data_IF_337821056331
#
_entry.id   IF_337821056331
#
_cell.length_a   1.000
_cell.length_b   1.000
_cell.length_c   1.000
_cell.angle_alpha   90.00
_cell.angle_beta   90.00
_cell.angle_gamma   90.00
#
_symmetry.space_group_name_H-M   'P 1'
#
loop_
_entity.id
_entity.type
_entity.pdbx_description
1 polymer ?
#
# COMPACT_ATOMS: atom_id res chain seq x y z
N UNK A 1 6.40 -15.05 78.83
CA UNK A 1 5.97 -15.37 77.55
C UNK A 1 6.69 -14.19 76.72
N UNK A 2 8.38 -15.00 76.23
CA UNK A 2 8.74 -14.25 75.17
C UNK A 2 8.52 -14.08 74.15
N UNK A 3 8.27 -12.69 73.26
CA UNK A 3 7.95 -12.89 72.22
C UNK A 3 9.06 -12.43 71.03
N UNK A 4 9.35 -14.05 70.58
CA UNK A 4 10.26 -14.19 69.16
C UNK A 4 10.32 -12.98 68.09
N UNK A 5 10.97 -11.52 67.80
CA UNK A 5 11.14 -11.35 66.87
C UNK A 5 11.35 -11.86 65.48
N UNK A 6 10.13 -12.03 64.85
CA UNK A 6 10.68 -12.89 63.31
C UNK A 6 11.25 -11.30 62.84
N UNK A 7 12.37 -11.98 62.28
CA UNK A 7 13.27 -10.92 61.18
C UNK A 7 12.56 -11.25 60.29
N UNK A 8 11.68 -10.77 59.85
CA UNK A 8 11.20 -10.24 58.60
C UNK A 8 12.17 -9.97 57.81
N UNK A 9 12.72 -10.64 56.96
CA UNK A 9 13.89 -10.15 55.72
C UNK A 9 12.88 -9.44 54.53
N UNK A 10 12.74 -8.87 54.56
CA UNK A 10 12.55 -8.08 53.16
C UNK A 10 13.43 -8.14 52.61
N UNK A 11 12.87 -8.62 51.41
CA UNK A 11 13.70 -8.77 50.40
C UNK A 11 13.97 -7.51 50.00
N UNK A 12 14.73 -6.69 49.84
CA UNK A 12 14.78 -5.15 49.12
C UNK A 12 14.47 -5.53 47.81
N UNK A 13 13.69 -4.90 47.01
CA UNK A 13 12.97 -5.37 45.26
C UNK A 13 13.49 -3.99 44.75
N UNK A 14 14.09 -4.02 43.75
CA UNK A 14 15.20 -3.64 42.55
C UNK A 14 14.52 -3.47 41.43
N UNK A 15 14.58 -2.08 40.68
CA UNK A 15 14.20 -2.06 39.16
C UNK A 15 15.33 -2.97 38.71
N UNK A 16 14.93 -4.10 37.15
CA UNK A 16 15.90 -4.81 36.72
C UNK A 16 17.50 -4.32 36.43
N UNK A 17 18.53 -4.57 36.08
CA UNK A 17 20.01 -4.75 36.02
C UNK A 17 20.52 -5.04 34.39
N UNK A 18 21.07 -4.34 33.97
CA UNK A 18 22.20 -4.65 32.50
C UNK A 18 23.44 -5.05 32.75
N UNK A 19 23.99 -5.73 31.65
CA UNK A 19 25.29 -5.07 31.43
C UNK A 19 25.23 -5.73 29.49
N UNK A 20 26.49 -5.41 28.99
CA UNK A 20 26.99 -5.75 27.65
C UNK A 20 25.73 -5.28 26.69
N UNK A 21 25.22 -3.92 26.67
CA UNK A 21 24.23 -3.23 25.77
C UNK A 21 25.41 -3.14 24.72
N UNK A 22 24.92 -3.03 23.38
CA UNK A 22 25.39 -3.21 22.03
C UNK A 22 24.41 -3.50 20.75
N UNK A 23 25.22 -3.12 19.61
CA UNK A 23 24.99 -2.74 18.39
C UNK A 23 25.69 -3.86 17.72
N UNK A 24 24.88 -4.59 16.89
CA UNK A 24 25.78 -5.74 15.89
C UNK A 24 25.28 -6.00 14.43
N UNK A 25 25.35 -6.10 13.39
CA UNK A 25 25.01 -6.24 12.05
C UNK A 25 23.95 -4.94 11.75
N UNK A 26 24.59 -3.82 11.43
CA UNK A 26 24.61 -2.36 11.11
C UNK A 26 24.31 -2.42 9.69
N UNK A 27 23.26 -1.92 9.17
CA UNK A 27 23.08 -1.77 7.54
C UNK A 27 22.76 -0.82 7.27
N UNK A 28 22.43 -0.23 5.84
CA UNK A 28 21.85 0.90 5.75
C UNK A 28 20.44 1.23 6.10
N UNK A 29 19.47 -0.23 6.87
CA UNK A 29 18.19 0.19 6.75
C UNK A 29 17.58 -0.65 8.48
N UNK A 30 18.71 -1.45 8.70
CA UNK A 30 18.54 -2.59 9.94
C UNK A 30 19.77 -2.46 10.48
N UNK A 31 19.63 -2.79 12.62
CA UNK A 31 20.26 -2.83 13.42
C UNK A 31 20.03 -4.19 14.33
N UNK A 32 20.81 -4.75 14.46
CA UNK A 32 20.81 -5.91 15.88
C UNK A 32 21.16 -5.02 16.63
N UNK A 33 20.45 -5.28 17.91
CA UNK A 33 20.65 -4.51 19.37
C UNK A 33 20.44 -5.75 20.16
N UNK A 34 21.27 -5.93 21.07
CA UNK A 34 21.79 -6.84 22.18
C UNK A 34 22.14 -6.19 23.27
N UNK A 35 21.17 -6.89 24.57
CA UNK A 35 21.67 -6.84 26.29
C UNK A 35 21.65 -7.96 26.87
N UNK A 36 22.00 -7.70 28.04
CA UNK A 36 22.44 -9.15 28.81
C UNK A 36 21.12 -8.51 29.95
N UNK A 37 20.30 -9.01 30.25
CA UNK A 37 19.47 -8.65 31.90
C UNK A 37 20.19 -9.99 32.74
N UNK A 38 20.96 -9.15 33.73
CA UNK A 38 21.61 -9.80 34.73
C UNK A 38 20.61 -9.84 35.82
N UNK A 39 20.14 -9.52 36.65
CA UNK A 39 19.00 -9.62 37.74
C UNK A 39 17.55 -8.56 37.22
N UNK A 40 16.81 -9.31 38.12
CA UNK A 40 15.30 -8.68 37.83
C UNK A 40 14.99 -8.95 39.73
N UNK A 41 15.58 -9.21 40.68
CA UNK A 41 15.53 -8.94 42.14
C UNK A 41 13.80 -9.31 42.79
N UNK A 42 14.26 -10.82 41.76
CA UNK A 42 12.63 -11.51 42.27
C UNK A 42 11.39 -10.84 42.35
N UNK A 43 11.41 -10.19 40.96
CA UNK A 43 10.27 -9.43 40.72
C UNK A 43 10.04 -10.10 38.87
N UNK A 44 9.25 -10.53 38.42
CA UNK A 44 9.51 -10.92 37.33
C UNK A 44 9.47 -9.78 36.10
N UNK A 45 10.23 -10.18 35.20
CA UNK A 45 10.44 -8.70 34.21
C UNK A 45 8.72 -9.12 33.02
N UNK A 46 7.69 -8.38 33.24
CA UNK A 46 6.90 -8.57 32.44
C UNK A 46 6.70 -7.56 31.09
N UNK A 47 7.72 -6.90 30.66
CA UNK A 47 8.18 -6.08 29.26
C UNK A 47 9.76 -5.46 29.60
N UNK A 48 10.49 -6.33 28.16
CA UNK A 48 11.55 -5.61 27.84
C UNK A 48 11.95 -5.32 26.20
N UNK A 49 12.89 -4.77 26.43
CA UNK A 49 13.13 -4.38 24.84
C UNK A 49 14.22 -3.29 24.81
N UNK A 50 14.23 -1.91 23.99
CA UNK A 50 14.60 -0.85 23.28
C UNK A 50 13.93 0.07 22.87
N UNK A 51 14.24 1.47 23.34
CA UNK A 51 13.70 2.63 23.04
C UNK A 51 14.48 3.02 22.07
N UNK A 52 14.48 3.50 20.91
CA UNK A 52 15.33 4.12 20.14
C UNK A 52 14.96 5.22 19.49
N UNK A 53 15.36 6.08 18.77
CA UNK A 53 15.11 7.68 18.39
C UNK A 53 16.09 8.35 17.49
N UNK A 54 16.24 9.49 16.35
CA UNK A 54 17.35 9.83 15.92
C UNK A 54 17.77 11.08 16.88
N UNK A 55 17.43 11.49 17.83
CA UNK A 55 17.79 12.20 18.40
C UNK A 55 17.88 12.53 20.13
N UNK A 56 18.58 12.64 20.81
CA UNK A 56 18.28 12.01 22.53
C UNK A 56 17.18 13.00 22.88
N UNK A 57 17.24 14.14 22.44
CA UNK A 57 15.85 14.68 22.72
C UNK A 57 14.64 13.66 22.67
N UNK A 58 14.45 13.46 21.20
CA UNK A 58 13.63 12.47 20.70
C UNK A 58 13.65 10.85 21.99
N UNK A 59 14.49 10.35 22.03
CA UNK A 59 14.72 9.47 22.60
C UNK A 59 13.87 9.46 24.19
N UNK A 60 14.64 10.66 24.95
CA UNK A 60 13.56 10.80 26.26
C UNK A 60 12.52 11.27 26.13
N UNK A 61 11.39 11.73 24.86
CA UNK A 61 9.90 11.93 24.64
C UNK A 61 9.02 10.55 24.46
N UNK A 62 8.69 10.21 25.13
CA UNK A 62 7.87 9.38 24.95
C UNK A 62 6.52 8.84 23.86
N UNK A 63 6.20 10.53 23.42
CA UNK A 63 5.94 10.86 22.17
C UNK A 63 6.32 10.48 20.48
N UNK A 64 7.67 10.13 21.21
CA UNK A 64 8.79 10.69 19.99
C UNK A 64 9.29 9.78 19.66
N UNK A 65 10.27 8.65 20.85
CA UNK A 65 10.89 7.36 20.89
C UNK A 65 10.35 6.16 20.06
N UNK A 66 10.38 5.28 19.30
CA UNK A 66 10.00 4.57 19.08
C UNK A 66 10.49 3.12 19.70
N UNK A 67 9.37 2.07 19.54
CA UNK A 67 9.49 0.85 21.05
C UNK A 67 9.71 -0.56 19.86
N UNK A 68 10.82 -1.06 20.05
CA UNK A 68 11.25 -2.26 20.16
C UNK A 68 11.10 -3.54 20.94
N UNK A 69 9.96 -4.37 21.29
CA UNK A 69 9.98 -5.29 21.94
C UNK A 69 10.68 -6.59 21.82
N UNK A 70 10.96 -7.59 22.89
CA UNK A 70 11.60 -8.61 22.91
C UNK A 70 10.09 -9.33 23.36
N UNK A 71 9.65 -10.66 22.99
CA UNK A 71 8.70 -11.32 23.29
C UNK A 71 8.92 -12.08 24.97
N UNK A 72 9.93 -12.19 24.72
CA UNK A 72 10.40 -13.23 26.14
C UNK A 72 10.80 -12.34 27.60
N UNK A 73 10.59 -12.99 28.65
CA UNK A 73 10.44 -13.08 29.67
C UNK A 73 12.12 -13.34 30.77
N UNK A 74 11.74 -12.70 31.98
CA UNK A 74 13.03 -13.41 33.05
C UNK A 74 14.28 -12.55 32.22
N UNK A 75 15.48 -13.56 33.09
CA UNK A 75 16.72 -12.59 32.98
C UNK A 75 17.12 -13.44 32.06
N UNK A 76 18.57 -12.76 31.49
CA UNK A 76 19.45 -13.87 30.01
C UNK A 76 19.22 -12.87 29.30
N UNK A 77 20.56 -12.94 28.19
CA UNK A 77 20.30 -12.19 27.06
C UNK A 77 19.44 -12.09 26.07
N UNK A 78 19.13 -10.77 25.39
CA UNK A 78 18.34 -10.61 24.34
C UNK A 78 18.36 -9.79 23.00
N UNK A 79 17.87 -10.18 22.02
CA UNK A 79 18.30 -9.11 20.92
C UNK A 79 16.86 -8.98 20.44
N UNK A 80 17.24 -7.75 19.30
CA UNK A 80 15.66 -7.20 19.30
C UNK A 80 16.45 -6.46 17.49
N UNK A 81 16.11 -7.24 16.41
CA UNK A 81 16.04 -6.39 15.09
C UNK A 81 15.56 -5.03 14.92
N UNK A 82 16.06 -3.77 14.92
CA UNK A 82 15.80 -2.73 14.09
C UNK A 82 15.71 -2.85 12.56
N UNK A 83 14.34 -2.25 11.95
CA UNK A 83 14.00 -2.99 10.61
C UNK A 83 13.80 -1.04 10.47
N UNK A 84 13.91 -1.18 8.79
CA UNK A 84 13.12 0.23 8.11
C UNK A 84 13.79 1.15 8.60
N UNK A 85 15.22 1.45 9.38
CA UNK A 85 16.20 2.69 9.44
C UNK A 85 16.37 3.22 7.99
N UNK A 86 16.24 4.91 8.16
CA UNK A 86 17.22 5.54 7.10
C UNK A 86 18.73 5.61 7.43
N UNK A 87 19.10 5.42 6.21
CA UNK A 87 20.52 5.24 5.50
C UNK A 87 21.07 6.22 6.37
N UNK A 88 22.25 6.46 6.38
CA UNK A 88 23.55 7.70 6.72
C UNK A 88 22.86 8.42 8.34
N UNK A 89 21.83 7.76 9.20
CA UNK A 89 21.33 8.57 10.11
C UNK A 89 21.85 8.07 11.37
N UNK A 90 22.39 8.89 12.45
CA UNK A 90 22.65 8.29 13.52
C UNK A 90 21.21 7.76 14.69
N UNK A 91 20.99 6.29 14.86
CA UNK A 91 20.07 6.75 16.27
C UNK A 91 20.94 6.12 17.62
N UNK A 92 20.25 6.94 18.49
CA UNK A 92 20.18 6.56 19.94
C UNK A 92 19.43 5.38 20.33
N UNK A 93 19.91 4.72 20.97
CA UNK A 93 18.93 3.74 22.02
C UNK A 93 19.27 3.34 22.91
N UNK A 94 18.10 2.97 24.03
CA UNK A 94 18.67 2.67 25.27
C UNK A 94 17.87 1.16 25.58
N UNK A 95 18.28 0.29 25.87
CA UNK A 95 17.64 -0.66 26.80
C UNK A 95 16.62 -0.14 27.60
N UNK A 96 15.56 -1.66 27.75
CA UNK A 96 14.68 -1.55 29.08
C UNK A 96 14.14 -2.72 29.73
N UNK A 97 13.90 -2.82 30.82
CA UNK A 97 12.67 -3.74 31.44
C UNK A 97 12.13 -3.26 32.60
N UNK A 98 10.87 -3.65 32.72
CA UNK A 98 9.86 -3.55 33.66
C UNK A 98 9.73 -4.61 34.08
N UNK A 99 9.22 -4.85 35.74
CA UNK A 99 9.34 -5.93 36.61
C UNK A 99 7.63 -4.97 37.93
N UNK A 100 7.32 -5.38 38.43
CA UNK A 100 6.38 -5.34 39.60
C UNK A 100 7.23 -3.96 40.26
N UNK A 101 8.29 -3.73 40.33
CA UNK A 101 9.15 -2.19 40.78
C UNK A 101 9.09 -1.15 40.01
N UNK A 102 9.45 -1.11 38.63
CA UNK A 102 9.20 0.00 38.15
C UNK A 102 9.93 -0.35 36.80
N UNK A 103 10.60 0.49 35.83
CA UNK A 103 11.06 0.28 34.80
C UNK A 103 12.44 0.89 34.66
N UNK A 104 13.14 0.04 34.65
CA UNK A 104 14.94 0.10 34.51
C UNK A 104 15.32 0.43 33.06
N UNK A 105 16.37 1.72 32.76
CA UNK A 105 17.18 2.04 31.86
C UNK A 105 18.01 1.64 31.91
N UNK A 106 19.06 1.39 30.46
CA UNK A 106 20.30 1.15 30.17
C UNK A 106 21.29 2.58 29.94
N UNK A 107 22.13 2.58 29.65
CA UNK A 107 22.74 3.70 29.48
C UNK A 107 22.30 4.00 27.71
N UNK A 108 22.31 5.11 27.57
CA UNK A 108 21.94 5.76 25.87
C UNK A 108 23.20 4.93 25.33
N UNK A 109 22.99 4.56 24.35
CA UNK A 109 24.20 4.32 23.41
C UNK A 109 23.56 4.54 21.87
N UNK A 110 24.58 4.71 20.59
CA UNK A 110 24.38 5.37 19.25
C UNK A 110 25.23 4.36 18.61
N UNK A 111 24.89 4.13 17.15
CA UNK A 111 25.09 3.87 16.35
C UNK A 111 24.52 4.69 14.63
N UNK A 112 25.36 4.35 13.31
CA UNK A 112 25.47 4.97 12.22
C UNK A 112 24.73 3.98 11.25
N UNK A 113 24.00 3.87 10.87
CA UNK A 113 23.37 3.16 9.63
C UNK A 113 24.19 3.21 8.42
N UNK A 114 24.47 2.19 7.82
CA UNK A 114 25.47 2.49 6.79
C UNK A 114 24.96 3.36 5.12
N UNK A 115 25.92 4.00 4.14
CA UNK A 115 25.24 4.52 3.65
C UNK A 115 24.39 4.04 2.69
N UNK A 116 23.27 4.64 2.15
CA UNK A 116 22.43 3.99 1.06
C UNK A 116 22.74 4.12 -0.07
N UNK A 117 21.69 3.49 -1.52
CA UNK A 117 22.54 3.31 -2.45
C UNK A 117 20.75 4.05 -3.44
N UNK A 118 21.01 4.04 -4.76
CA UNK A 118 19.86 4.44 -5.51
C UNK A 118 19.40 3.29 -5.48
N UNK A 119 17.68 3.21 -5.63
CA UNK A 119 16.76 2.21 -5.94
C UNK A 119 16.79 1.49 -7.20
N UNK A 120 16.70 0.12 -7.42
CA UNK A 120 16.46 -0.77 -8.42
C UNK A 120 14.96 -0.71 -8.74
N UNK A 121 14.63 -1.29 -10.15
CA UNK A 121 13.42 -1.14 -10.50
C UNK A 121 13.32 -1.82 -11.39
N UNK A 122 12.32 -3.08 -11.80
CA UNK A 122 12.45 -3.52 -12.86
C UNK A 122 10.83 -3.24 -13.50
N UNK A 123 10.70 -3.07 -14.72
CA UNK A 123 9.83 -3.29 -15.47
C UNK A 123 9.27 -4.80 -15.51
N UNK A 124 8.34 -5.31 -15.41
CA UNK A 124 8.03 -6.58 -16.04
C UNK A 124 6.59 -6.66 -16.67
N UNK A 125 6.57 -7.70 -17.05
CA UNK A 125 5.96 -8.03 -18.55
C UNK A 125 4.02 -7.17 -18.46
N UNK A 126 3.35 -6.28 -19.19
CA UNK A 126 2.30 -5.64 -18.70
C UNK A 126 1.38 -6.97 -19.14
N UNK A 127 -0.15 -6.68 -18.76
CA UNK A 127 -1.22 -7.49 -19.09
C UNK A 127 -2.30 -6.63 -19.97
N UNK A 128 -2.73 -7.60 -20.80
CA UNK A 128 -3.53 -6.65 -21.98
C UNK A 128 -4.90 -7.26 -21.44
N UNK A 129 -6.28 -6.67 -20.86
CA UNK A 129 -7.47 -7.54 -20.78
C UNK A 129 -8.45 -6.37 -20.86
N UNK A 130 -9.44 -7.06 -21.47
CA UNK A 130 -10.59 -6.27 -21.30
C UNK A 130 -10.45 -4.52 -21.64
N UNK A 131 -9.89 -4.12 -22.23
CA UNK A 131 -9.90 -2.42 -22.49
C UNK A 131 -8.89 -2.17 -21.37
N UNK A 132 -8.27 -2.64 -20.89
CA UNK A 132 -7.51 -2.18 -20.06
C UNK A 132 -5.82 -2.80 -20.21
N UNK A 133 -4.77 -1.96 -19.79
CA UNK A 133 -3.37 -2.40 -20.20
C UNK A 133 -3.24 -2.27 -18.58
N UNK A 134 -2.81 -3.19 -17.82
CA UNK A 134 -2.17 -3.13 -16.37
C UNK A 134 -0.42 -3.03 -16.17
N UNK A 135 0.43 -2.32 -16.36
CA UNK A 135 1.47 -1.87 -15.93
C UNK A 135 1.74 -2.89 -14.95
N UNK A 136 3.35 -3.63 -14.77
CA UNK A 136 3.65 -4.52 -13.35
C UNK A 136 5.30 -3.84 -13.22
N UNK A 137 5.64 -3.53 -12.22
CA UNK A 137 7.00 -3.45 -11.95
C UNK A 137 7.34 -3.81 -10.67
N UNK A 138 8.33 -3.95 -10.26
CA UNK A 138 9.33 -4.76 -9.05
C UNK A 138 10.33 -3.81 -9.15
N UNK A 139 10.52 -3.71 -6.89
CA UNK A 139 11.28 -2.70 -6.56
C UNK A 139 12.37 -3.25 -5.75
N UNK A 140 13.47 -4.64 -6.27
CA UNK A 140 14.03 -5.48 -5.48
C UNK A 140 15.47 -5.12 -4.45
N UNK A 141 15.50 -3.72 -4.36
CA UNK A 141 16.30 -2.98 -3.33
C UNK A 141 15.61 -1.28 -3.66
N UNK A 142 15.13 -0.89 -2.30
CA UNK A 142 14.86 0.11 -2.20
C UNK A 142 16.17 1.35 -1.51
N UNK A 143 17.15 0.34 -1.98
CA UNK A 143 18.54 1.55 -1.29
C UNK A 143 18.67 1.89 0.10
N UNK A 144 17.42 1.05 0.63
CA UNK A 144 17.29 1.63 2.25
C UNK A 144 16.36 2.71 2.22
N UNK A 145 16.16 3.98 1.06
CA UNK A 145 14.88 4.83 1.44
C UNK A 145 13.87 4.46 1.33
N UNK A 146 12.92 4.86 1.83
CA UNK A 146 11.93 4.50 1.66
C UNK A 146 10.84 4.94 0.34
N UNK A 147 10.18 4.57 -0.59
CA UNK A 147 9.68 4.90 -2.07
C UNK A 147 8.57 5.89 -1.27
N UNK A 148 8.51 6.72 -2.31
CA UNK A 148 7.35 8.09 -2.06
C UNK A 148 6.83 7.88 -3.22
N UNK A 149 7.16 7.50 -4.47
CA UNK A 149 5.98 7.67 -5.73
C UNK A 149 6.70 6.55 -6.24
N UNK A 150 5.91 5.90 -7.43
CA UNK A 150 6.04 4.74 -7.83
C UNK A 150 5.09 4.65 -9.27
N UNK A 151 5.09 4.12 -10.33
CA UNK A 151 4.64 4.28 -11.80
C UNK A 151 5.22 4.16 -12.46
N UNK A 152 4.94 4.23 -13.71
CA UNK A 152 5.25 4.03 -15.54
C UNK A 152 5.32 5.06 -16.39
N UNK A 153 6.25 5.58 -17.06
CA UNK A 153 6.17 5.94 -18.43
C UNK A 153 5.81 5.12 -19.31
N UNK A 154 4.95 5.64 -20.21
CA UNK A 154 4.25 4.91 -21.92
C UNK A 154 4.17 5.66 -22.19
N UNK A 155 4.81 5.20 -24.08
CA UNK A 155 4.51 5.81 -24.79
C UNK A 155 3.99 4.51 -25.84
N UNK A 156 3.29 5.20 -27.16
CA UNK A 156 3.88 4.42 -28.83
C UNK A 156 4.39 5.11 -29.54
N UNK A 157 5.41 5.95 -29.70
CA UNK A 157 6.08 6.28 -30.41
C UNK A 157 7.56 6.65 -30.17
N UNK A 158 8.14 6.91 -28.75
CA UNK A 158 8.97 7.08 -27.78
C UNK A 158 9.75 5.93 -27.41
N UNK A 159 10.78 5.31 -27.86
CA UNK A 159 11.28 3.84 -27.46
C UNK A 159 11.57 3.74 -25.96
N UNK A 160 12.06 5.10 -25.93
CA UNK A 160 12.49 5.15 -24.51
C UNK A 160 11.63 6.65 -23.72
N UNK A 161 10.63 5.85 -23.09
CA UNK A 161 9.54 6.92 -22.61
C UNK A 161 10.38 7.52 -21.24
N UNK A 162 9.98 8.74 -20.81
CA UNK A 162 10.08 9.70 -20.09
C UNK A 162 8.76 10.74 -19.72
N UNK A 163 9.12 11.32 -18.05
CA UNK A 163 8.17 12.15 -17.78
C UNK A 163 7.49 12.93 -19.07
N UNK A 164 7.76 13.13 -19.73
CA UNK A 164 7.24 13.88 -20.81
C UNK A 164 6.36 13.64 -22.12
N UNK A 165 6.49 11.96 -21.45
CA UNK A 165 5.41 11.11 -22.15
C UNK A 165 4.16 10.88 -21.19
N UNK A 166 3.44 10.15 -21.54
CA UNK A 166 2.28 9.31 -20.86
C UNK A 166 2.62 8.37 -19.71
N UNK A 167 1.91 9.01 -18.71
CA UNK A 167 2.55 8.94 -17.28
C UNK A 167 1.14 8.02 -16.15
N UNK A 168 1.33 6.95 -15.66
CA UNK A 168 0.81 6.52 -14.39
C UNK A 168 1.49 6.51 -13.41
N UNK A 169 1.08 7.04 -12.04
CA UNK A 169 1.60 6.96 -10.91
C UNK A 169 0.86 7.06 -9.11
N UNK A 170 1.59 6.78 -8.96
CA UNK A 170 0.77 6.84 -7.23
C UNK A 170 1.66 6.85 -6.00
N UNK A 171 1.58 8.16 -5.59
CA UNK A 171 2.31 8.84 -4.48
C UNK A 171 1.76 7.86 -2.68
N UNK A 172 2.94 7.57 -2.33
CA UNK A 172 2.88 7.15 -1.11
C UNK A 172 3.55 7.16 -0.15
N UNK A 173 3.67 7.36 1.30
CA UNK A 173 4.13 7.93 2.49
C UNK A 173 5.41 6.63 2.67
N UNK A 174 4.91 5.82 2.91
CA UNK A 174 6.00 4.23 2.71
C UNK A 174 5.72 3.58 2.25
N UNK A 175 6.21 3.15 1.16
CA UNK A 175 5.79 2.11 0.04
C UNK A 175 6.96 1.06 -0.33
N UNK A 176 6.38 -0.35 0.37
CA UNK A 176 7.74 -1.02 0.75
C UNK A 176 7.26 -3.08 0.09
N UNK A 177 5.97 -2.56 -0.66
CA UNK A 177 5.91 -4.07 -1.51
C UNK A 177 7.09 -4.25 -2.16
N UNK A 178 7.49 -5.47 -3.10
CA UNK A 178 8.37 -5.79 -3.99
C UNK A 178 7.83 -5.65 -5.33
N UNK A 179 6.25 -5.78 -5.31
CA UNK A 179 5.48 -5.36 -6.53
C UNK A 179 4.44 -4.45 -6.32
N UNK A 180 4.24 -3.88 -7.85
CA UNK A 180 3.36 -2.91 -7.76
C UNK A 180 2.55 -3.04 -9.32
N UNK A 181 1.30 -2.53 -9.32
CA UNK A 181 1.09 -2.71 -10.71
C UNK A 181 0.19 -1.01 -10.62
N UNK A 182 -0.21 -0.78 -11.85
CA UNK A 182 -1.23 0.17 -12.02
C UNK A 182 -2.09 0.51 -13.68
N UNK A 183 -2.50 0.64 -13.83
CA UNK A 183 -3.59 0.42 -14.93
C UNK A 183 -4.11 1.57 -15.68
N UNK A 184 -4.05 1.48 -17.08
CA UNK A 184 -4.73 2.77 -18.15
C UNK A 184 -5.94 2.00 -18.61
N UNK A 185 -7.43 3.15 -18.56
CA UNK A 185 -8.72 2.23 -18.92
C UNK A 185 -8.72 2.57 -20.47
N UNK A 186 -8.29 3.33 -21.57
CA UNK A 186 -7.71 3.64 -22.77
C UNK A 186 -6.22 3.30 -23.65
N UNK A 187 -6.31 2.68 -24.70
CA UNK A 187 -5.48 2.32 -25.27
C UNK A 187 -6.13 2.49 -27.07
N UNK A 188 -4.72 2.14 -27.99
CA UNK A 188 -4.91 2.43 -29.03
C UNK A 188 -4.60 0.77 -29.56
N UNK A 189 -5.58 0.42 -29.90
CA UNK A 189 -5.29 -1.29 -30.62
C UNK A 189 -4.17 -1.60 -31.71
N UNK A 190 -4.21 -2.90 -31.62
CA UNK A 190 -2.82 -3.09 -32.63
C UNK A 190 -2.17 -2.22 -32.59
N UNK A 191 -0.94 -1.54 -31.94
CA UNK A 191 0.01 -0.63 -31.47
C UNK A 191 0.77 -1.20 -30.58
N UNK A 192 1.94 -0.97 -30.87
CA UNK A 192 3.20 -0.80 -29.90
C UNK A 192 3.50 0.00 -29.19
N UNK A 193 3.30 -0.49 -28.11
CA UNK A 193 3.65 0.18 -26.49
C UNK A 193 4.93 -0.36 -26.44
N UNK A 194 5.72 1.02 -25.52
CA UNK A 194 7.21 0.95 -24.85
C UNK A 194 6.64 1.65 -23.66
N UNK A 195 7.02 0.86 -22.46
CA UNK A 195 6.89 1.12 -21.17
C UNK A 195 7.79 0.57 -20.14
N UNK A 196 8.28 1.53 -19.39
CA UNK A 196 9.16 1.69 -18.33
C UNK A 196 8.80 1.69 -16.92
N UNK A 197 9.32 0.95 -15.82
CA UNK A 197 8.85 1.20 -14.43
C UNK A 197 9.78 2.16 -13.98
N UNK A 198 8.93 3.43 -12.72
CA UNK A 198 9.93 4.40 -12.12
C UNK A 198 9.94 4.00 -10.80
N UNK A 199 10.15 4.27 -9.67
CA UNK A 199 10.42 4.88 -8.09
C UNK A 199 10.95 6.14 -7.67
N UNK A 200 10.74 6.58 -7.01
CA UNK A 200 11.16 7.98 -6.55
C UNK A 200 11.04 7.65 -5.05
N UNK A 201 12.47 8.15 -4.37
CA UNK A 201 13.14 7.94 -3.16
C UNK A 201 13.88 9.43 -2.98
N UNK A 202 14.34 9.40 -1.41
CA UNK A 202 15.20 10.72 -1.42
C UNK A 202 16.13 10.77 -1.87
N UNK A 203 17.19 9.48 -2.39
CA UNK A 203 17.89 9.85 -3.42
C UNK A 203 18.11 9.86 -5.12
N UNK A 204 16.83 10.10 -5.26
CA UNK A 204 16.12 10.44 -6.57
C UNK A 204 15.45 9.27 -7.53
N UNK A 205 15.10 9.91 -8.37
CA UNK A 205 14.64 8.46 -9.35
C UNK A 205 15.05 7.19 -10.07
N UNK A 206 14.42 6.20 -9.58
CA UNK A 206 15.35 4.67 -10.58
C UNK A 206 14.44 4.76 -11.59
N UNK A 207 14.71 3.96 -12.30
CA UNK A 207 14.04 3.95 -13.82
C UNK A 207 14.20 2.46 -14.04
N UNK A 208 13.42 1.73 -14.51
CA UNK A 208 13.92 -0.01 -15.18
C UNK A 208 13.98 -0.02 -16.50
N UNK A 209 14.43 -1.13 -17.09
CA UNK A 209 14.36 -0.96 -18.54
C UNK A 209 13.01 -1.33 -19.17
N UNK A 210 13.11 -0.52 -21.06
CA UNK A 210 12.25 -0.89 -21.03
C UNK A 210 11.80 -1.71 -21.97
N UNK A 211 10.34 -2.12 -22.12
CA UNK A 211 9.90 -3.17 -22.63
C UNK A 211 9.02 -2.36 -23.34
N UNK A 212 8.99 -3.21 -24.50
CA UNK A 212 7.82 -3.36 -26.14
C UNK A 212 6.98 -4.16 -25.99
N UNK A 213 5.48 -3.89 -26.02
CA UNK A 213 4.73 -4.94 -25.98
C UNK A 213 3.41 -4.73 -27.02
N UNK A 214 2.76 -5.34 -28.02
CA UNK A 214 1.94 -4.80 -28.67
C UNK A 214 0.42 -5.09 -28.02
N UNK A 215 -0.46 -4.14 -28.67
CA UNK A 215 -1.66 -4.07 -27.79
C UNK A 215 -2.30 -4.59 -29.34
N UNK A 216 -2.90 -6.33 -29.13
CA UNK A 216 -3.28 -6.71 -30.02
C UNK A 216 -4.63 -7.79 -30.43
N UNK A 217 -5.77 -6.74 -29.74
CA UNK A 217 -6.88 -6.44 -30.01
C UNK A 217 -7.31 -5.65 -30.78
N UNK A 218 -8.61 -5.49 -31.55
CA UNK A 218 -9.12 -4.18 -32.07
C UNK A 218 -10.13 -4.29 -30.49
N UNK A 219 -10.73 -3.00 -30.55
CA UNK A 219 -11.75 -2.49 -28.82
C UNK A 219 -12.99 -3.09 -29.56
N UNK A 220 -13.77 -3.96 -29.14
CA UNK A 220 -14.90 -4.28 -29.66
C UNK A 220 -15.67 -2.72 -29.63
N UNK A 221 -16.30 -2.71 -30.44
CA UNK A 221 -17.65 -1.50 -30.86
C UNK A 221 -18.29 -0.97 -29.07
N UNK A 222 -18.75 -0.10 -28.82
CA UNK A 222 -19.32 0.07 -28.24
C UNK A 222 -20.79 -1.23 -27.50
N UNK A 223 -21.09 -1.96 -26.47
CA UNK A 223 -22.02 -2.64 -26.60
C UNK A 223 -22.58 -2.21 -25.26
N UNK A 224 -24.22 -2.87 -26.13
CA UNK A 224 -24.91 -2.38 -24.72
C UNK A 224 -25.78 -3.89 -24.60
N UNK A 225 -25.95 -4.56 -23.09
CA UNK A 225 -26.98 -6.02 -22.83
C UNK A 225 -28.42 -5.77 -22.03
N UNK A 226 -29.40 -5.91 -22.79
CA UNK A 226 -30.24 -5.61 -22.21
C UNK A 226 -31.04 -6.63 -21.20
N UNK A 227 -31.29 -6.49 -19.75
CA UNK A 227 -31.50 -7.32 -18.95
C UNK A 227 -33.30 -7.54 -18.84
N UNK A 228 -33.83 -8.32 -18.65
CA UNK A 228 -35.37 -8.47 -18.52
C UNK A 228 -36.23 -7.69 -17.78
N UNK A 229 -37.15 -6.64 -18.56
CA UNK A 229 -37.76 -5.63 -17.53
C UNK A 229 -38.46 -6.38 -16.34
N UNK A 230 -38.82 -5.49 -14.78
CA UNK A 230 -39.16 -5.74 -14.00
C UNK A 230 -40.39 -4.60 -13.58
N UNK A 231 -40.96 -5.11 -12.55
CA UNK A 231 -41.81 -4.08 -12.22
C UNK A 231 -43.24 -3.67 -12.80
N UNK A 232 -43.35 -4.67 -13.78
CA UNK A 232 -44.30 -4.46 -15.05
C UNK A 232 -45.72 -4.05 -15.06
N UNK A 233 -46.46 -2.98 -14.77
CA UNK A 233 -47.95 -2.74 -14.76
C UNK A 233 -48.80 -2.85 -15.38
N UNK A 234 -49.96 -1.83 -15.83
CA UNK A 234 -50.78 -1.97 -16.89
C UNK A 234 -50.28 -0.38 -17.40
N UNK A 235 -49.23 0.35 -17.07
CA UNK A 235 -48.62 1.63 -17.54
C UNK A 235 -47.60 1.98 -16.99
N UNK A 236 -46.40 1.08 -16.08
CA UNK A 236 -45.24 1.08 -16.34
C UNK A 236 -44.29 -0.33 -16.05
N UNK A 237 -43.10 0.13 -16.35
CA UNK A 237 -42.17 -0.78 -16.86
C UNK A 237 -41.04 0.15 -16.29
N UNK A 238 -40.27 -1.03 -15.62
CA UNK A 238 -38.61 -0.52 -14.98
C UNK A 238 -38.04 -1.47 -16.26
N UNK A 239 -37.27 -0.82 -17.25
CA UNK A 239 -36.04 -1.26 -18.16
C UNK A 239 -34.65 -1.11 -17.39
N UNK A 240 -34.19 -2.08 -17.81
CA UNK A 240 -32.57 -1.85 -17.36
C UNK A 240 -31.35 -2.83 -18.14
N UNK A 241 -30.38 -2.08 -17.95
CA UNK A 241 -29.67 -2.72 -19.33
C UNK A 241 -27.86 -2.49 -18.76
N UNK A 242 -26.91 -3.31 -19.21
CA UNK A 242 -25.46 -2.97 -18.83
C UNK A 242 -24.92 -2.92 -19.63
N UNK A 243 -23.71 -1.18 -19.84
CA UNK A 243 -22.64 -1.65 -20.85
C UNK A 243 -21.52 -2.62 -20.85
N UNK A 244 -21.89 -3.62 -21.75
CA UNK A 244 -20.86 -4.85 -21.69
C UNK A 244 -19.54 -4.28 -22.38
N UNK A 245 -19.32 -3.26 -23.08
CA UNK A 245 -18.53 -3.16 -23.61
C UNK A 245 -18.15 -1.45 -23.60
N UNK A 246 -17.20 -0.18 -23.59
CA UNK A 246 -17.01 1.01 -23.69
C UNK A 246 -16.65 1.37 -25.13
N UNK A 247 -16.03 0.88 -25.69
CA UNK A 247 -15.58 0.89 -27.20
C UNK A 247 -14.46 1.21 -26.92
N UNK A 248 -13.53 2.20 -25.85
CA UNK A 248 -12.47 2.71 -25.61
C UNK A 248 -12.91 4.33 -25.47
N UNK A 249 -14.40 4.58 -25.40
CA UNK A 249 -14.60 5.98 -25.42
C UNK A 249 -14.24 6.33 -23.87
N UNK A 250 -13.54 7.51 -23.41
CA UNK A 250 -13.75 8.23 -21.90
C UNK A 250 -14.65 8.15 -21.32
N UNK A 251 -15.73 8.75 -22.01
CA UNK A 251 -17.08 8.87 -21.46
C UNK A 251 -18.68 8.48 -22.64
N UNK A 252 -19.13 7.85 -21.72
CA UNK A 252 -20.38 7.53 -22.46
C UNK A 252 -22.10 8.39 -21.75
N UNK A 253 -22.94 8.40 -22.96
CA UNK A 253 -24.11 8.73 -22.13
C UNK A 253 -25.23 6.99 -22.33
N UNK A 254 -25.94 6.57 -21.54
CA UNK A 254 -26.68 5.98 -21.11
C UNK A 254 -28.36 6.09 -21.33
N UNK A 255 -28.79 4.99 -22.25
CA UNK A 255 -30.80 5.73 -22.14
C UNK A 255 -31.09 4.76 -23.11
N UNK A 256 -32.53 4.35 -22.96
CA UNK A 256 -33.45 3.55 -23.58
C UNK A 256 -34.20 4.20 -24.82
N UNK A 257 -34.33 3.31 -25.98
CA UNK A 257 -35.33 3.73 -26.59
C UNK A 257 -36.98 3.05 -26.74
N UNK A 258 -37.79 3.21 -26.92
CA UNK A 258 -38.97 2.50 -26.80
C UNK A 258 -39.56 3.03 -27.65
N UNK A 259 -40.76 2.02 -28.22
CA UNK A 259 -41.56 2.27 -29.01
C UNK A 259 -43.09 1.64 -29.02
N UNK A 260 -44.42 1.79 -28.98
CA UNK A 260 -45.25 0.69 -28.61
C UNK A 260 -45.56 0.21 -30.31
N UNK A 261 -45.36 0.60 -31.77
CA UNK A 261 -45.50 0.59 -32.83
C UNK A 261 -44.11 0.35 -33.54
N UNK A 262 -43.45 0.14 -32.87
CA UNK A 262 -42.09 -0.84 -33.99
C UNK A 262 -40.99 -2.01 -33.10
N UNK A 263 -41.22 -3.04 -33.82
CA UNK A 263 -40.46 -3.59 -33.35
C UNK A 263 -38.77 -3.62 -33.39
N UNK A 264 -37.97 -2.91 -34.01
CA UNK A 264 -36.93 -1.96 -33.65
C UNK A 264 -37.03 -1.04 -33.60
N UNK A 265 -36.95 0.00 -32.06
CA UNK A 265 -37.54 1.29 -31.84
C UNK A 265 -35.58 1.80 -32.14
N UNK A 266 -35.73 2.93 -32.87
CA UNK A 266 -34.34 3.65 -33.11
C UNK A 266 -35.08 5.36 -33.24
N UNK A 267 -34.18 6.33 -32.80
CA UNK A 267 -34.13 7.65 -33.18
C UNK A 267 -34.60 8.08 -34.08
N UNK A 268 -34.54 7.65 -35.10
CA UNK A 268 -34.28 7.64 -35.94
C UNK A 268 -36.10 7.66 -37.12
N UNK A 269 -36.30 6.24 -36.39
CA UNK A 269 -38.00 5.84 -36.59
C UNK A 269 -38.84 6.52 -35.89
N UNK A 270 -38.61 7.50 -35.30
CA UNK A 270 -39.83 8.31 -34.10
C UNK A 270 -39.81 7.82 -33.13
N UNK A 271 -39.20 6.65 -32.25
CA UNK A 271 -39.30 6.18 -31.09
C UNK A 271 -38.67 7.27 -29.99
N UNK A 272 -39.28 7.18 -29.24
CA UNK A 272 -39.45 7.94 -27.42
C UNK A 272 -37.44 7.84 -26.63
N UNK A 273 -36.98 8.19 -26.79
CA UNK A 273 -35.61 8.33 -25.91
C UNK A 273 -35.72 8.79 -24.49
N UNK A 274 -35.23 7.83 -23.99
CA UNK A 274 -35.25 8.34 -22.11
C UNK A 274 -33.45 8.03 -22.06
N UNK A 275 -32.78 9.05 -20.75
CA UNK A 275 -31.61 9.17 -20.36
C UNK A 275 -32.02 8.01 -19.26
N UNK A 276 -31.26 6.92 -18.83
CA UNK A 276 -30.89 5.68 -17.55
C UNK A 276 -30.16 6.37 -16.96
N UNK A 277 -30.55 6.15 -15.38
CA UNK A 277 -30.02 6.08 -14.13
C UNK A 277 -28.58 5.33 -14.19
N UNK A 278 -27.44 5.67 -14.33
CA UNK A 278 -26.30 4.87 -13.90
C UNK A 278 -25.98 4.51 -12.66
N UNK A 279 -25.43 3.32 -12.39
CA UNK A 279 -24.76 2.60 -11.17
C UNK A 279 -23.20 2.61 -11.15
N UNK A 280 -22.59 2.25 -10.51
CA UNK A 280 -21.36 2.38 -10.73
C UNK A 280 -20.76 0.99 -10.76
N UNK A 281 -21.79 -0.07 -11.02
CA UNK A 281 -21.39 -1.26 -11.85
C UNK A 281 -21.37 -1.43 -13.54
N UNK A 282 -21.36 -0.26 -14.50
CA UNK A 282 -21.99 0.12 -15.55
C UNK A 282 -22.95 -0.19 -15.60
N UNK A 283 -24.39 -0.78 -15.14
CA UNK A 283 -25.68 -0.77 -15.28
C UNK A 283 -26.36 0.42 -14.95
N UNK A 284 -27.77 0.39 -16.03
CA UNK A 284 -28.64 1.75 -15.94
C UNK A 284 -30.04 1.31 -16.14
N UNK A 285 -30.62 2.09 -15.63
CA UNK A 285 -32.56 1.66 -15.70
C UNK A 285 -32.91 3.28 -15.61
N UNK A 286 -34.46 3.00 -16.26
CA UNK A 286 -35.18 4.13 -16.31
C UNK A 286 -36.69 3.14 -16.28
N UNK A 287 -37.46 4.03 -15.22
CA UNK A 287 -38.38 3.42 -15.24
C UNK A 287 -39.49 4.40 -16.53
N UNK A 288 -39.91 3.63 -17.51
CA UNK A 288 -41.23 3.81 -18.20
C UNK A 288 -42.56 4.31 -17.25
N UNK A 289 -43.21 5.36 -17.47
CA UNK A 289 -44.21 5.75 -17.23
C UNK A 289 -45.54 5.49 -18.57
N UNK A 290 -46.26 5.55 -18.26
CA UNK A 290 -47.69 6.11 -19.14
C UNK A 290 -48.30 5.61 -20.19
N UNK A 291 -47.34 3.97 -20.19
CA UNK A 291 -47.70 3.59 -21.27
C UNK A 291 -48.72 2.97 -21.47
N UNK A 292 -49.68 2.73 -22.86
CA UNK A 292 -50.47 2.54 -23.11
C UNK A 292 -51.27 1.20 -22.32
N UNK A 293 -51.89 0.52 -21.51
CA UNK A 293 -52.45 -0.71 -21.66
C UNK A 293 -52.40 -1.52 -23.02
N UNK A 294 -52.00 -2.69 -22.57
CA UNK A 294 -52.39 -3.72 -23.85
C UNK A 294 -53.82 -3.81 -24.40
#
# INVERSE_FOLDING_TARGET
VACSKENYNFKQVFAPAFKDQKETEVTKSSATLSITLVQDYNSMVSKRGFYYATSKEALANVGERRVATDPSFGTGSYTVQLKHLIPETTYYYQAFATNGQGTALAEIQSFTTLKGTAATVTTLQPEVQDYQITFKGAVPDTGGYPVTEYGFYYSTVNQQPSPADGVVSKTTPSYRNETFSLSIQTFVANTPYYVRAYVMTQKGRAVGEVLKFNTSREQPALGVEMEAPANITNTSALVKAKVAHIGGAATYQTGFVYSDHQDMPSLENGATKVLGTNTSERKFFHELTDLAPA
#
